data_IF_155702366715
#
_entry.id   IF_155702366715
#
_cell.length_a   1.000
_cell.length_b   1.000
_cell.length_c   1.000
_cell.angle_alpha   90.00
_cell.angle_beta   90.00
_cell.angle_gamma   90.00
#
_symmetry.space_group_name_H-M   'P 1'
#
loop_
_entity.id
_entity.type
_entity.pdbx_description
1 polymer ?
#
# COMPACT_ATOMS: atom_id res chain seq x y z
N UNK A 1 -18.80 8.14 -0.66
CA UNK A 1 -17.42 7.63 -0.59
C UNK A 1 -17.08 9.23 -1.18
N UNK A 2 -17.53 9.77 -1.95
CA UNK A 2 -16.95 11.19 -2.15
C UNK A 2 -16.91 12.27 -1.00
N UNK A 3 -18.26 11.78 0.32
CA UNK A 3 -17.64 12.73 1.33
C UNK A 3 -16.71 12.16 2.02
N UNK A 4 -16.87 10.94 1.97
CA UNK A 4 -15.29 10.41 3.26
C UNK A 4 -13.78 10.83 2.90
N UNK A 5 -14.05 10.64 1.06
CA UNK A 5 -12.59 11.22 0.94
C UNK A 5 -12.16 12.49 1.07
N UNK A 6 -13.41 13.61 1.18
CA UNK A 6 -12.87 14.94 1.15
C UNK A 6 -12.98 15.63 2.47
N UNK A 7 -13.44 14.58 3.30
CA UNK A 7 -14.23 14.79 5.00
C UNK A 7 -12.76 15.38 5.59
N UNK A 8 -11.03 14.50 5.72
CA UNK A 8 -9.67 15.09 6.03
C UNK A 8 -8.71 15.53 5.42
N UNK A 9 -8.11 16.38 6.71
CA UNK A 9 -6.66 16.77 5.56
C UNK A 9 -6.14 15.95 5.17
N UNK A 10 -5.73 15.87 4.12
CA UNK A 10 -4.60 14.80 3.27
C UNK A 10 -3.61 14.49 3.95
N UNK A 11 -2.53 13.88 4.54
CA UNK A 11 -1.78 14.43 5.75
C UNK A 11 -0.25 14.05 4.44
N UNK A 12 1.07 14.64 4.61
CA UNK A 12 1.80 15.01 4.31
C UNK A 12 2.60 13.83 4.74
N UNK A 13 2.47 12.22 4.99
CA UNK A 13 3.12 11.19 5.23
C UNK A 13 3.98 10.84 4.32
N UNK A 14 4.02 11.54 3.13
CA UNK A 14 4.43 10.11 1.79
C UNK A 14 6.06 10.55 1.96
N UNK A 15 6.36 11.24 2.27
CA UNK A 15 8.09 11.15 2.05
C UNK A 15 8.95 9.85 2.42
N UNK A 16 8.38 9.77 3.34
CA UNK A 16 9.70 8.25 4.61
C UNK A 16 8.53 6.87 3.75
N UNK A 17 7.27 6.96 3.63
CA UNK A 17 7.32 5.48 2.76
C UNK A 17 7.71 5.36 0.81
N UNK A 18 7.97 6.89 0.88
CA UNK A 18 9.13 6.74 -1.14
C UNK A 18 9.99 6.13 -0.50
N UNK A 19 10.90 6.67 0.61
CA UNK A 19 12.20 6.11 0.40
C UNK A 19 12.14 4.95 0.75
N UNK A 20 11.71 4.09 1.89
CA UNK A 20 11.46 2.82 1.90
C UNK A 20 11.25 2.35 1.08
N UNK A 21 10.37 2.40 -0.04
CA UNK A 21 9.70 1.60 -1.49
C UNK A 21 11.38 2.06 -2.61
N UNK A 22 11.36 2.98 -2.58
CA UNK A 22 12.87 3.45 -3.51
C UNK A 22 13.90 2.15 -3.12
N UNK A 23 14.25 2.09 -1.56
CA UNK A 23 15.38 1.07 -1.10
C UNK A 23 14.90 -0.53 -1.34
N UNK A 24 13.31 -0.67 -1.30
CA UNK A 24 13.05 -2.23 -1.47
C UNK A 24 13.30 -2.15 -2.75
N UNK A 25 12.67 -1.43 -3.98
CA UNK A 25 12.65 -1.57 -5.44
C UNK A 25 14.05 -1.38 -6.08
N UNK A 26 15.26 -0.73 -5.76
CA UNK A 26 16.05 0.03 -6.20
C UNK A 26 15.59 0.89 -7.46
N UNK A 27 14.61 1.67 -7.46
CA UNK A 27 13.75 2.28 -8.66
C UNK A 27 14.26 3.69 -8.19
N UNK A 28 15.11 4.54 -8.77
CA UNK A 28 15.19 5.86 -8.53
C UNK A 28 13.87 6.67 -8.99
N UNK A 29 13.18 7.32 -8.16
CA UNK A 29 12.17 7.87 -8.14
C UNK A 29 12.84 9.43 -8.60
N UNK A 30 12.18 9.97 -10.05
CA UNK A 30 11.75 11.64 -9.92
C UNK A 30 10.88 12.08 -8.54
N UNK A 31 11.48 11.96 -7.56
CA UNK A 31 10.33 12.44 -6.40
C UNK A 31 9.53 13.90 -6.76
N UNK A 32 10.28 14.70 -7.29
CA UNK A 32 9.79 15.85 -8.31
C UNK A 32 8.29 15.33 -9.22
N UNK A 33 8.28 14.38 -9.56
CA UNK A 33 6.92 13.72 -10.56
C UNK A 33 5.79 13.36 -9.38
N UNK A 34 6.57 12.42 -8.20
CA UNK A 34 5.39 12.09 -7.26
C UNK A 34 5.18 13.02 -6.97
N UNK A 35 5.96 14.02 -6.22
CA UNK A 35 5.55 15.30 -5.78
C UNK A 35 4.84 16.70 -6.14
N UNK A 36 4.72 16.29 -7.80
CA UNK A 36 4.22 17.26 -8.81
C UNK A 36 2.67 16.52 -8.41
N UNK A 37 2.37 15.15 -8.57
CA UNK A 37 0.97 14.42 -8.52
C UNK A 37 0.67 14.74 -7.33
N UNK A 38 1.27 14.81 -6.17
CA UNK A 38 0.96 14.74 -4.81
C UNK A 38 -0.30 15.89 -4.49
N UNK A 39 0.87 17.34 -4.87
CA UNK A 39 0.55 18.53 -5.07
C UNK A 39 -0.88 18.82 -6.11
N UNK A 40 -1.40 18.33 -6.97
CA UNK A 40 -2.61 18.01 -7.58
C UNK A 40 -3.76 17.51 -6.83
N UNK A 41 -3.38 16.41 -6.13
CA UNK A 41 -4.22 15.64 -5.16
C UNK A 41 -4.71 16.65 -4.33
N UNK A 42 -3.51 17.22 -3.79
CA UNK A 42 -4.14 18.14 -2.71
C UNK A 42 -4.96 19.04 -2.79
N UNK A 43 -4.57 20.21 -3.86
CA UNK A 43 -5.45 20.96 -4.73
C UNK A 43 -6.61 20.64 -5.32
N UNK A 44 -6.76 19.49 -5.92
CA UNK A 44 -8.09 19.10 -5.81
C UNK A 44 -8.80 18.59 -4.70
N UNK A 45 -8.39 18.49 -3.57
CA UNK A 45 -9.04 17.84 -2.35
C UNK A 45 -9.79 19.36 -1.81
N UNK A 46 -8.44 20.45 -1.55
CA UNK A 46 -8.72 21.62 -1.09
C UNK A 46 -9.75 22.53 -2.08
N UNK A 47 -9.51 22.16 -3.33
CA UNK A 47 -10.73 22.60 -4.43
C UNK A 47 -12.19 22.04 -4.22
N UNK A 48 -12.19 20.63 -3.88
CA UNK A 48 -13.40 20.49 -3.43
C UNK A 48 -14.20 21.07 -2.14
N UNK A 49 -13.23 21.10 -1.43
CA UNK A 49 -13.59 21.63 0.22
C UNK A 49 -13.64 23.15 0.11
N UNK A 50 -13.59 23.95 -0.97
CA UNK A 50 -13.57 25.84 -0.81
C UNK A 50 -14.12 25.73 -1.77
N UNK A 51 -14.48 25.31 -2.82
CA UNK A 51 -15.20 25.75 -3.95
C UNK A 51 -15.99 24.95 -4.75
N UNK A 52 -16.13 23.85 -4.99
CA UNK A 52 -17.27 22.50 -4.86
C UNK A 52 -18.08 22.76 -3.84
N UNK A 53 -18.27 22.17 -2.77
CA UNK A 53 -19.01 21.70 -2.11
C UNK A 53 -19.79 22.82 -1.31
N UNK A 54 -19.02 24.06 -1.35
CA UNK A 54 -19.57 25.78 -1.40
C UNK A 54 -21.06 26.03 -2.35
N UNK A 55 -20.43 25.82 -3.86
CA UNK A 55 -21.08 25.85 -4.58
C UNK A 55 -22.30 25.14 -4.54
N UNK A 56 -22.01 23.56 -4.67
CA UNK A 56 -23.09 22.66 -4.47
C UNK A 56 -23.90 23.03 -3.47
N UNK A 57 -23.75 23.55 -2.01
CA UNK A 57 -24.68 24.19 -0.74
C UNK A 57 -25.90 25.35 -1.29
N UNK A 58 -25.20 26.33 -2.50
CA UNK A 58 -26.00 27.35 -2.81
C UNK A 58 -26.39 26.97 -3.82
N UNK A 59 -27.65 25.99 -3.78
CA UNK A 59 -28.61 26.44 -5.12
C UNK A 59 -27.84 26.07 -6.47
N UNK A 60 -26.97 25.56 -6.79
CA UNK A 60 -26.14 25.39 -8.21
C UNK A 60 -27.26 24.40 -9.02
N UNK A 61 -27.22 24.57 -10.52
CA UNK A 61 -27.50 23.91 -11.55
C UNK A 61 -26.98 22.51 -11.11
N UNK A 62 -27.36 21.50 -11.98
CA UNK A 62 -26.66 20.35 -12.21
C UNK A 62 -25.68 20.88 -13.26
N UNK A 63 -26.18 21.47 -14.37
CA UNK A 63 -25.30 21.81 -15.11
C UNK A 63 -24.24 22.84 -14.93
N UNK A 64 -23.88 23.56 -14.05
CA UNK A 64 -22.79 24.51 -13.61
C UNK A 64 -22.03 23.46 -12.54
N UNK A 65 -22.63 22.55 -11.41
CA UNK A 65 -21.62 21.65 -10.97
C UNK A 65 -21.00 20.85 -11.69
N UNK A 66 -21.69 20.27 -12.85
CA UNK A 66 -20.99 19.30 -13.80
C UNK A 66 -19.79 20.07 -14.79
N UNK A 67 -20.14 21.42 -14.83
CA UNK A 67 -19.14 22.16 -15.87
C UNK A 67 -17.88 22.51 -14.70
N UNK A 68 -17.69 22.70 -13.65
CA UNK A 68 -16.70 22.32 -12.53
C UNK A 68 -16.52 21.35 -12.58
N UNK A 69 -16.72 20.03 -12.56
CA UNK A 69 -16.44 18.71 -12.14
C UNK A 69 -15.41 18.53 -13.30
N UNK A 70 -16.31 18.59 -15.05
CA UNK A 70 -15.88 17.97 -15.63
C UNK A 70 -14.55 17.93 -16.37
N UNK A 71 -13.65 19.12 -16.45
CA UNK A 71 -12.33 19.30 -16.21
C UNK A 71 -11.53 19.05 -15.80
N UNK A 72 -12.03 18.95 -13.92
CA UNK A 72 -10.86 18.25 -13.20
C UNK A 72 -11.01 16.71 -13.18
N UNK A 73 -12.01 15.93 -13.28
CA UNK A 73 -12.06 14.33 -13.57
C UNK A 73 -11.02 13.83 -14.82
N UNK A 74 -11.48 14.67 -15.84
CA UNK A 74 -10.26 14.66 -17.30
C UNK A 74 -8.82 14.65 -16.77
N UNK A 75 -8.73 15.41 -16.34
CA UNK A 75 -6.73 16.13 -15.78
C UNK A 75 -6.51 14.93 -14.90
N UNK A 76 -6.95 14.13 -13.44
CA UNK A 76 -6.72 13.66 -12.92
C UNK A 76 -6.50 12.33 -13.70
N UNK A 77 -7.65 11.89 -14.79
CA UNK A 77 -7.31 10.73 -15.45
C UNK A 77 -6.39 10.81 -16.03
N UNK A 78 -6.09 11.48 -16.94
CA UNK A 78 -4.18 11.54 -17.67
C UNK A 78 -3.81 11.79 -17.03
N UNK A 79 -3.28 12.89 -16.32
CA UNK A 79 -2.32 13.62 -15.99
C UNK A 79 -1.51 12.97 -14.62
N UNK A 80 -2.40 12.12 -14.29
CA UNK A 80 -2.07 11.86 -12.57
C UNK A 80 -2.22 10.30 -12.59
N UNK A 81 -3.55 9.37 -12.49
CA UNK A 81 -3.88 8.25 -12.44
C UNK A 81 -2.91 7.33 -13.02
N UNK A 82 -3.22 7.80 -14.69
CA UNK A 82 -2.04 6.95 -16.21
C UNK A 82 -0.63 7.02 -15.75
N UNK A 83 0.09 8.41 -15.26
CA UNK A 83 1.17 8.46 -15.18
C UNK A 83 1.76 7.66 -13.37
N UNK A 84 0.74 7.27 -13.23
CA UNK A 84 1.16 6.16 -11.33
C UNK A 84 0.80 5.02 -12.14
N UNK A 85 0.41 4.91 -13.14
CA UNK A 85 0.28 3.37 -13.47
C UNK A 85 1.19 2.64 -14.36
N UNK A 86 1.98 3.71 -14.66
CA UNK A 86 3.15 3.13 -15.83
C UNK A 86 4.14 2.42 -15.19
N UNK A 87 5.11 1.75 -15.87
CA UNK A 87 5.85 0.28 -15.14
C UNK A 87 6.96 0.98 -14.39
N UNK A 88 7.67 1.92 -15.14
CA UNK A 88 8.65 2.58 -14.21
C UNK A 88 8.29 3.08 -12.73
N UNK A 89 7.18 3.48 -12.43
CA UNK A 89 6.71 4.29 -11.33
C UNK A 89 5.71 3.03 -10.66
N UNK A 90 5.09 2.39 -11.17
CA UNK A 90 4.29 1.69 -9.99
C UNK A 90 3.91 0.98 -9.10
N UNK A 91 4.95 0.60 -8.84
CA UNK A 91 5.57 -0.31 -7.62
C UNK A 91 5.53 1.48 -6.12
N UNK A 92 6.86 2.30 -6.62
CA UNK A 92 7.10 3.28 -6.06
C UNK A 92 5.90 4.30 -5.41
N UNK A 93 4.87 4.10 -6.30
CA UNK A 93 4.07 5.34 -6.86
C UNK A 93 2.55 4.91 -6.35
N UNK A 94 2.22 3.56 -5.69
CA UNK A 94 1.17 2.65 -5.50
C UNK A 94 0.26 3.51 -4.57
N UNK A 95 1.03 4.03 -3.27
CA UNK A 95 0.80 4.46 -2.35
C UNK A 95 -0.30 6.25 -2.99
N UNK A 96 0.13 6.85 -3.87
CA UNK A 96 -0.40 7.53 -4.48
C UNK A 96 -1.05 7.40 -5.68
N UNK A 97 -1.22 6.30 -6.26
CA UNK A 97 -2.02 6.15 -7.21
C UNK A 97 -3.51 5.38 -6.40
N UNK A 98 -3.81 4.86 -5.10
CA UNK A 98 -4.22 4.31 -4.61
C UNK A 98 -5.28 5.44 -3.97
N UNK A 99 -4.87 7.12 -3.57
CA UNK A 99 -5.58 8.16 -3.74
C UNK A 99 -6.23 8.36 -4.38
N UNK A 100 -5.58 8.46 -5.65
CA UNK A 100 -5.19 9.28 -6.73
C UNK A 100 -6.69 8.86 -7.63
N UNK A 101 -6.32 7.29 -7.62
CA UNK A 101 -7.64 6.84 -8.30
C UNK A 101 -8.95 6.26 -7.84
N UNK A 102 -9.26 6.21 -5.85
CA UNK A 102 -9.95 7.10 -5.54
C UNK A 102 -10.79 8.11 -5.23
N UNK A 103 -10.11 9.57 -5.62
CA UNK A 103 -10.15 10.41 -5.94
C UNK A 103 -11.09 10.79 -6.91
N UNK A 104 -10.49 9.77 -8.09
CA UNK A 104 -10.80 10.04 -9.23
C UNK A 104 -12.00 9.15 -9.79
N UNK A 105 -12.40 8.21 -8.92
CA UNK A 105 -13.40 7.28 -9.00
C UNK A 105 -14.50 7.87 -8.11
N UNK A 106 -14.27 8.46 -7.25
CA UNK A 106 -15.42 9.39 -6.93
C UNK A 106 -16.06 11.01 -7.44
N UNK A 107 -15.06 11.73 -7.71
CA UNK A 107 -15.71 12.54 -8.83
C UNK A 107 -16.30 12.06 -10.14
N UNK A 108 -16.24 10.79 -10.54
CA UNK A 108 -16.89 10.06 -11.50
C UNK A 108 -18.15 10.56 -10.97
N UNK A 109 -18.34 9.77 -9.91
CA UNK A 109 -19.62 9.18 -8.52
C UNK A 109 -20.37 10.55 -9.06
N UNK A 110 -19.60 11.72 -8.48
CA UNK A 110 -20.41 13.03 -8.16
C UNK A 110 -20.78 12.73 -9.43
N UNK A 111 -20.55 13.37 -10.55
CA UNK A 111 -20.52 13.59 -11.92
C UNK A 111 -21.74 12.89 -12.73
N UNK A 112 -21.99 11.37 -11.77
CA UNK A 112 -22.91 11.35 -12.23
C UNK A 112 -24.29 11.52 -11.91
N UNK A 113 -24.08 11.83 -10.54
CA UNK A 113 -24.98 12.71 -9.33
C UNK A 113 -25.94 13.82 -10.13
N UNK A 114 -24.86 14.84 -10.63
CA UNK A 114 -25.28 16.15 -11.34
C UNK A 114 -25.02 15.91 -12.52
N UNK A 115 -25.10 15.01 -13.45
CA UNK A 115 -25.03 14.68 -15.02
C UNK A 115 -26.63 15.82 -15.05
N UNK A 116 -26.36 16.84 -16.31
CA UNK A 116 -27.57 17.79 -16.46
C UNK A 116 -28.70 16.80 -17.52
N UNK A 117 -27.57 15.65 -17.99
CA UNK A 117 -28.76 15.01 -19.18
C UNK A 117 -29.83 14.09 -18.86
N UNK A 118 -29.61 13.62 -17.47
CA UNK A 118 -30.10 12.38 -17.00
C UNK A 118 -30.75 12.96 -15.68
N UNK A 119 -32.35 12.32 -15.10
CA UNK A 119 -32.81 12.72 -14.23
C UNK A 119 -32.24 11.78 -12.81
N UNK A 120 -32.00 10.71 -13.80
CA UNK A 120 -31.73 9.44 -12.28
C UNK A 120 -30.11 9.51 -12.60
N UNK A 121 -29.31 9.36 -11.86
CA UNK A 121 -27.93 9.63 -11.68
C UNK A 121 -27.64 7.78 -12.48
N UNK A 122 -27.88 7.17 -12.26
CA UNK A 122 -27.98 5.62 -12.17
C UNK A 122 -28.41 4.99 -14.05
N UNK A 123 -28.50 6.59 -14.50
CA UNK A 123 -28.78 6.41 -15.97
C UNK A 123 -27.94 7.09 -16.75
N UNK A 124 -26.80 7.66 -16.24
CA UNK A 124 -25.28 8.89 -16.46
C UNK A 124 -24.28 7.91 -17.14
N UNK A 125 -23.92 8.27 -18.24
CA UNK A 125 -22.55 7.74 -18.55
C UNK A 125 -21.48 7.42 -18.16
N UNK A 126 -21.35 8.40 -16.99
CA UNK A 126 -20.57 8.04 -16.07
C UNK A 126 -20.48 6.63 -15.54
N UNK A 127 -21.49 6.11 -15.02
CA UNK A 127 -21.75 4.84 -14.63
C UNK A 127 -21.18 3.71 -15.40
N UNK A 128 -20.78 4.06 -16.67
CA UNK A 128 -20.01 2.80 -17.44
C UNK A 128 -18.40 3.32 -17.25
N UNK A 129 -18.42 4.85 -17.11
CA UNK A 129 -16.86 4.97 -17.24
C UNK A 129 -16.43 4.44 -15.49
N UNK A 130 -17.14 4.62 -14.55
CA UNK A 130 -16.75 3.84 -13.48
C UNK A 130 -16.59 2.50 -13.23
N UNK A 131 -17.87 1.75 -13.41
CA UNK A 131 -17.79 0.49 -14.07
C UNK A 131 -16.45 -0.43 -14.71
N UNK A 132 -15.71 0.69 -15.58
CA UNK A 132 -14.57 0.53 -16.49
C UNK A 132 -13.22 0.66 -15.63
N UNK A 133 -12.84 1.62 -15.18
CA UNK A 133 -11.93 2.37 -14.45
C UNK A 133 -11.70 1.37 -13.03
N UNK A 134 -13.13 1.06 -12.52
CA UNK A 134 -13.01 -0.45 -11.06
C UNK A 134 -12.13 -0.88 -11.30
N UNK A 135 -12.42 -2.10 -11.70
CA UNK A 135 -11.54 -3.30 -12.04
C UNK A 135 -10.14 -3.19 -12.34
N UNK A 136 -10.01 -2.05 -13.26
CA UNK A 136 -8.46 -1.95 -14.28
C UNK A 136 -7.50 -1.20 -12.73
N UNK A 137 -7.83 -0.12 -12.12
CA UNK A 137 -7.52 0.45 -11.00
C UNK A 137 -7.09 -0.69 -10.03
N UNK A 138 -8.23 -1.66 -9.63
CA UNK A 138 -8.69 -2.63 -8.46
C UNK A 138 -7.04 -3.36 -9.07
N UNK A 139 -7.42 -4.09 -10.33
CA UNK A 139 -6.46 -5.62 -10.72
C UNK A 139 -4.81 -4.57 -10.74
N UNK A 140 -4.62 -3.12 -11.22
CA UNK A 140 -3.18 -2.50 -11.24
C UNK A 140 -2.85 -2.59 -9.15
N UNK A 141 -3.52 -1.95 -8.43
CA UNK A 141 -3.16 -2.18 -7.08
C UNK A 141 -3.06 -3.69 -6.56
N UNK A 142 -3.91 -4.32 -6.95
CA UNK A 142 -3.20 -5.72 -6.43
C UNK A 142 -2.36 -6.57 -6.94
N UNK A 143 -1.95 -6.33 -7.84
CA UNK A 143 -1.03 -6.96 -9.17
C UNK A 143 0.46 -5.95 -8.43
N UNK A 144 0.33 -4.91 -8.50
CA UNK A 144 1.34 -3.71 -7.69
C UNK A 144 1.82 -4.21 -6.28
N UNK A 145 1.25 -4.18 -5.66
CA UNK A 145 0.89 -4.54 -4.14
C UNK A 145 1.69 -6.06 -4.20
N UNK A 146 1.54 -6.91 -4.31
CA UNK A 146 2.03 -8.41 -4.82
C UNK A 146 3.55 -8.20 -5.32
N UNK A 147 3.37 -7.07 -5.91
CA UNK A 147 5.24 -7.15 -5.89
C UNK A 147 5.66 -6.53 -5.09
N UNK A 148 5.36 -5.88 -4.57
CA UNK A 148 6.05 -5.11 -3.24
C UNK A 148 6.01 -6.37 -2.47
N UNK A 149 5.09 -7.01 -1.68
CA UNK A 149 5.35 -7.40 -1.20
C UNK A 149 6.05 -8.53 -0.41
N UNK A 150 6.21 -9.28 -2.13
CA UNK A 150 7.50 -10.20 -2.61
C UNK A 150 8.87 -9.56 -2.52
N UNK A 151 9.13 -8.06 -3.26
CA UNK A 151 10.40 -7.56 -2.94
C UNK A 151 10.70 -7.32 -1.40
N UNK A 152 9.39 -7.41 -0.71
CA UNK A 152 10.20 -6.67 0.71
C UNK A 152 10.22 -7.93 1.38
N UNK A 153 9.69 -8.51 1.13
CA UNK A 153 10.07 -10.55 1.84
C UNK A 153 11.74 -10.89 1.89
N UNK A 154 11.69 -10.64 0.27
CA UNK A 154 12.98 -10.91 0.09
C UNK A 154 14.34 -10.30 0.37
N UNK A 155 13.95 -9.15 1.02
CA UNK A 155 14.97 -8.68 1.91
C UNK A 155 15.25 -8.99 3.40
N UNK A 156 14.41 -10.18 3.73
CA UNK A 156 15.10 -10.73 5.47
C UNK A 156 15.33 -12.03 5.27
N UNK A 157 16.39 -12.32 5.10
CA UNK A 157 17.21 -13.67 4.98
C UNK A 157 16.66 -14.53 5.55
N UNK A 158 16.43 -16.03 5.07
CA UNK A 158 16.25 -17.16 5.45
C UNK A 158 16.76 -17.34 6.63
N UNK A 159 16.39 -18.42 7.99
CA UNK A 159 17.13 -19.01 9.05
C UNK A 159 18.36 -19.43 8.43
N UNK A 160 19.58 -19.19 9.37
CA UNK A 160 20.85 -19.57 9.12
C UNK A 160 21.56 -20.20 10.63
N UNK A 161 21.50 -21.33 10.47
CA UNK A 161 21.86 -21.80 11.80
C UNK A 161 23.40 -22.69 11.59
N UNK A 162 24.30 -21.91 12.47
CA UNK A 162 25.57 -22.14 12.41
C UNK A 162 26.12 -23.08 13.91
N UNK A 163 27.08 -23.56 13.75
CA UNK A 163 27.81 -25.03 14.99
C UNK A 163 29.18 -24.61 15.41
N UNK A 164 29.48 -24.88 16.24
CA UNK A 164 30.87 -24.41 16.79
C UNK A 164 30.73 -25.18 18.10
N UNK A 165 31.78 -25.96 17.66
CA UNK A 165 32.58 -26.61 18.99
C UNK A 165 32.91 -26.06 19.81
N UNK A 166 32.88 -26.51 21.24
CA UNK A 166 33.50 -25.72 22.45
C UNK A 166 34.72 -26.75 22.40
N UNK A 167 35.90 -25.24 22.56
CA UNK A 167 37.23 -25.74 23.25
C UNK A 167 37.11 -26.81 24.39
N UNK A 168 37.96 -27.52 24.08
CA UNK A 168 37.85 -28.78 24.88
C UNK A 168 38.55 -27.95 26.58
N UNK A 169 37.57 -27.83 27.67
CA UNK A 169 37.94 -27.64 28.07
C UNK A 169 38.74 -28.71 29.52
N UNK A 170 39.60 -28.54 29.74
CA UNK A 170 40.74 -29.51 30.39
C UNK A 170 39.97 -30.58 30.75
N UNK A 171 39.76 -31.64 30.25
CA UNK A 171 38.77 -33.14 30.86
C UNK A 171 37.57 -32.96 30.76
N UNK A 172 36.77 -32.12 29.92
CA UNK A 172 35.70 -32.40 29.21
C UNK A 172 35.43 -33.22 28.37
N UNK A 173 33.95 -33.90 28.12
CA UNK A 173 34.05 -34.51 26.80
C UNK A 173 33.54 -34.15 25.92
N UNK A 174 34.54 -34.35 24.91
CA UNK A 174 34.98 -33.91 23.08
C UNK A 174 33.57 -33.55 22.27
N UNK A 175 31.95 -33.29 23.24
CA UNK A 175 30.87 -33.57 22.33
C UNK A 175 30.18 -31.87 22.61
N UNK A 176 30.92 -31.21 23.56
CA UNK A 176 30.06 -30.23 23.71
C UNK A 176 29.97 -28.68 22.31
N UNK A 177 28.83 -29.03 21.62
CA UNK A 177 28.21 -27.85 20.47
C UNK A 177 27.10 -26.46 21.03
N UNK A 178 27.94 -25.19 20.48
CA UNK A 178 26.95 -23.91 20.74
C UNK A 178 26.44 -24.40 19.03
N UNK A 179 25.36 -24.02 19.16
CA UNK A 179 24.54 -23.50 17.81
C UNK A 179 23.79 -22.57 18.25
N UNK A 180 24.09 -21.45 16.98
CA UNK A 180 23.24 -20.13 16.69
C UNK A 180 22.60 -19.87 15.64
N UNK A 181 21.47 -19.62 16.00
CA UNK A 181 20.29 -19.22 14.88
C UNK A 181 20.50 -17.53 14.64
N UNK A 182 20.95 -17.19 13.60
CA UNK A 182 20.59 -15.43 13.13
C UNK A 182 19.53 -15.56 11.54
N UNK A 183 19.09 -14.55 11.30
CA UNK A 183 18.09 -13.51 9.81
C UNK A 183 18.67 -12.27 10.32
N UNK A 184 18.82 -11.67 8.87
CA UNK A 184 18.72 -10.09 9.21
C UNK A 184 18.06 -9.58 7.77
N UNK A 185 17.22 -8.40 8.28
CA UNK A 185 16.74 -7.78 7.15
C UNK A 185 17.64 -7.26 6.44
N UNK A 186 17.92 -7.41 5.27
CA UNK A 186 19.46 -6.50 4.65
C UNK A 186 18.50 -4.61 4.63
N UNK A 187 17.46 -4.87 4.65
CA UNK A 187 17.13 -3.08 4.49
C UNK A 187 17.04 -2.58 5.50
N UNK A 188 16.57 -2.75 6.63
CA UNK A 188 16.81 -1.98 7.91
C UNK A 188 18.02 -2.55 8.68
N UNK A 189 18.75 -3.50 8.21
CA UNK A 189 19.88 -4.03 9.24
C UNK A 189 19.40 -5.00 10.47
N UNK A 190 18.21 -4.95 11.11
CA UNK A 190 17.61 -5.57 11.72
C UNK A 190 18.00 -6.76 11.49
N UNK A 191 18.69 -7.37 13.17
CA UNK A 191 18.70 -8.75 13.38
C UNK A 191 18.52 -9.50 14.22
N UNK A 192 18.02 -10.80 14.20
CA UNK A 192 17.69 -11.66 15.07
C UNK A 192 18.87 -12.47 15.46
N UNK A 193 19.19 -12.97 16.11
CA UNK A 193 20.01 -14.20 16.96
C UNK A 193 19.34 -14.98 18.02
N UNK A 194 19.31 -15.96 18.20
CA UNK A 194 19.08 -17.00 19.47
C UNK A 194 19.76 -17.87 19.70
N UNK A 195 20.17 -18.67 20.40
CA UNK A 195 21.26 -20.09 20.73
C UNK A 195 21.14 -21.40 21.45
N UNK A 196 21.81 -22.10 21.07
CA UNK A 196 21.08 -23.17 22.24
C UNK A 196 22.85 -24.15 22.42
N UNK A 197 22.88 -25.01 23.50
CA UNK A 197 23.77 -25.51 23.64
C UNK A 197 24.07 -27.18 23.87
N UNK A 198 24.99 -28.11 23.00
CA UNK A 198 25.11 -28.85 23.66
C UNK A 198 25.96 -29.48 24.68
N UNK A 199 25.41 -29.50 26.22
CA UNK A 199 26.82 -29.52 26.95
C UNK A 199 26.53 -30.99 28.19
N UNK A 200 27.50 -31.79 27.67
CA UNK A 200 27.62 -32.81 28.62
C UNK A 200 26.46 -33.84 28.43
N UNK A 201 26.07 -34.44 27.10
CA UNK A 201 25.34 -34.63 26.70
C UNK A 201 23.51 -33.96 27.37
N UNK A 202 23.50 -32.56 27.31
CA UNK A 202 22.28 -32.38 27.80
C UNK A 202 21.92 -30.89 26.67
N UNK A 203 21.15 -30.51 26.67
CA UNK A 203 20.39 -29.29 26.31
C UNK A 203 19.94 -28.04 26.84
N UNK A 204 20.76 -27.04 26.44
CA UNK A 204 20.38 -25.41 27.50
C UNK A 204 18.98 -25.27 26.48
N UNK A 205 19.00 -24.65 25.96
CA UNK A 205 17.91 -24.25 25.42
C UNK A 205 16.50 -24.14 24.33
N UNK A 206 16.55 -25.87 24.62
CA UNK A 206 16.09 -26.78 23.90
C UNK A 206 16.92 -27.29 22.83
N UNK A 207 16.21 -27.98 22.27
CA UNK A 207 17.32 -29.14 20.96
C UNK A 207 17.28 -28.29 19.95
N UNK A 208 18.22 -28.21 18.70
CA UNK A 208 18.61 -28.17 17.34
C UNK A 208 17.32 -27.85 16.51
N UNK A 209 16.50 -28.64 16.51
CA UNK A 209 15.02 -28.45 15.87
C UNK A 209 13.91 -27.64 16.55
N UNK A 210 14.00 -27.24 17.92
CA UNK A 210 13.71 -26.37 18.70
C UNK A 210 14.17 -24.86 18.52
N UNK A 211 15.18 -24.70 18.58
CA UNK A 211 15.78 -23.67 18.08
C UNK A 211 15.71 -23.29 16.76
N UNK A 212 15.19 -24.21 15.67
CA UNK A 212 15.25 -23.95 14.42
C UNK A 212 13.50 -23.68 14.30
N UNK A 213 12.60 -24.22 14.87
CA UNK A 213 11.47 -23.91 14.96
C UNK A 213 11.04 -22.42 15.63
N UNK A 214 11.75 -22.14 16.92
CA UNK A 214 11.57 -20.52 17.01
C UNK A 214 12.26 -20.24 16.65
N UNK A 215 13.57 -20.29 16.07
CA UNK A 215 13.90 -18.42 14.64
C UNK A 215 13.20 -18.39 13.62
N UNK A 216 12.87 -19.27 12.96
CA UNK A 216 11.72 -19.80 11.64
C UNK A 216 10.05 -19.01 12.53
N UNK A 217 9.64 -19.43 13.71
CA UNK A 217 8.51 -18.74 14.40
C UNK A 217 8.85 -16.95 14.25
N UNK A 218 10.03 -16.34 14.76
CA UNK A 218 10.22 -15.03 14.94
C UNK A 218 10.55 -14.51 13.63
N UNK A 219 10.84 -15.51 12.52
CA UNK A 219 11.24 -14.71 11.25
C UNK A 219 9.65 -14.16 10.49
N UNK A 220 8.65 -15.51 10.92
CA UNK A 220 7.50 -14.92 10.31
C UNK A 220 6.50 -14.38 10.85
N UNK A 221 6.63 -14.13 12.60
CA UNK A 221 6.12 -13.03 12.99
C UNK A 221 6.60 -11.91 12.35
N UNK A 222 8.07 -11.58 12.29
CA UNK A 222 8.71 -10.30 12.11
C UNK A 222 8.20 -9.85 10.50
N UNK A 223 8.08 -10.64 9.54
CA UNK A 223 7.24 -11.09 8.06
C UNK A 223 6.18 -10.41 8.46
N UNK A 224 5.48 -10.94 9.18
CA UNK A 224 3.98 -10.65 8.84
C UNK A 224 3.80 -9.19 9.34
N UNK A 225 4.04 -8.60 10.96
CA UNK A 225 4.78 -7.16 11.21
C UNK A 225 4.96 -6.59 10.23
N UNK A 226 6.04 -6.72 9.43
CA UNK A 226 6.59 -5.80 8.31
C UNK A 226 5.98 -5.51 7.34
N UNK A 227 4.97 -6.97 6.69
CA UNK A 227 3.97 -6.10 5.45
C UNK A 227 2.92 -5.94 6.25
N UNK A 228 1.89 -5.79 7.42
CA UNK A 228 0.98 -5.64 8.03
C UNK A 228 1.57 -3.92 8.03
N UNK A 229 2.64 -3.71 8.55
CA UNK A 229 3.03 -1.90 8.33
C UNK A 229 3.04 -1.33 7.15
N UNK A 230 3.77 -1.87 6.13
CA UNK A 230 3.97 -1.32 5.10
C UNK A 230 2.68 -1.11 4.42
N UNK A 231 1.54 -2.49 4.45
CA UNK A 231 0.40 -2.00 4.04
C UNK A 231 -0.33 -0.94 4.43
N UNK A 232 -0.60 -0.74 5.84
CA UNK A 232 -1.05 0.35 6.49
C UNK A 232 -0.40 1.65 5.84
N UNK A 233 1.26 1.60 5.44
CA UNK A 233 1.60 3.15 4.96
C UNK A 233 1.63 3.37 3.70
N UNK A 234 0.94 2.39 2.73
CA UNK A 234 0.72 2.14 1.29
C UNK A 234 -0.99 2.24 1.22
N UNK A 235 -1.66 3.31 2.31
CA UNK A 235 -3.34 3.17 2.35
C UNK A 235 -4.14 1.94 1.96
N UNK A 236 -3.40 1.08 2.48
CA UNK A 236 -4.61 -0.41 2.53
C UNK A 236 -4.85 -0.76 0.76
N UNK A 237 -3.88 -1.56 -0.31
CA UNK A 237 -4.12 -1.65 -1.25
C UNK A 237 -4.73 -2.61 -1.19
N UNK A 238 -4.85 -3.39 -1.04
CA UNK A 238 -5.49 -4.71 -0.78
C UNK A 238 -7.11 -4.12 -0.43
N UNK A 239 -7.61 -3.64 0.26
CA UNK A 239 -9.05 -3.24 0.62
C UNK A 239 -9.53 -1.97 -0.32
N UNK A 240 -8.20 -1.35 -0.41
CA UNK A 240 -9.11 -0.09 -1.67
C UNK A 240 -9.48 -0.61 -3.33
N UNK A 241 -8.50 -1.63 -3.41
CA UNK A 241 -9.02 -3.08 -4.76
C UNK A 241 -10.23 -3.63 -4.32
N UNK A 242 -10.41 -4.22 -3.01
CA UNK A 242 -12.11 -4.54 -3.02
C UNK A 242 -12.68 -3.38 -2.86
N UNK A 243 -12.68 -2.40 -2.30
CA UNK A 243 -13.93 -1.73 -2.46
C UNK A 243 -14.35 -1.02 -3.91
N UNK A 244 -13.14 -0.94 -4.68
CA UNK A 244 -13.49 -0.50 -6.18
C UNK A 244 -13.71 -1.75 -6.95
N UNK A 245 -14.04 -2.97 -6.47
CA UNK A 245 -14.40 -4.15 -7.25
C UNK A 245 -16.04 -4.48 -7.56
N UNK A 246 -16.21 -3.92 -6.07
CA UNK A 246 -17.50 -3.47 -5.74
C UNK A 246 -18.48 -2.66 -6.29
N UNK A 247 -17.66 -1.09 -7.10
CA UNK A 247 -18.55 -0.66 -7.74
C UNK A 247 -18.30 -0.82 -9.26
N UNK A 248 -18.32 -2.14 -9.91
CA UNK A 248 -18.82 -2.62 -10.95
C UNK A 248 -20.55 -3.18 -11.00
N UNK A 249 -20.74 -3.33 -9.72
CA UNK A 249 -22.33 -3.22 -9.38
C UNK A 249 -22.67 -2.57 -8.38
N UNK A 250 -22.27 -1.83 -8.32
CA UNK A 250 -22.70 -0.61 -7.23
C UNK A 250 -22.06 1.04 -7.01
N UNK A 251 -21.85 1.05 -8.94
CA UNK A 251 -21.15 2.01 -9.42
C UNK A 251 -21.38 3.79 -8.06
N UNK A 252 -22.67 3.35 -8.27
CA UNK A 252 -23.23 4.84 -7.33
C UNK A 252 -23.32 4.17 -5.43
N UNK A 253 -23.00 5.26 -4.93
CA UNK A 253 -23.70 4.89 -3.17
C UNK A 253 -25.44 5.03 -3.00
N UNK A 254 -25.77 3.65 -2.42
CA UNK A 254 -27.35 3.53 -2.12
C UNK A 254 -27.52 4.27 -1.31
N UNK A 255 -27.52 5.73 -1.80
CA UNK A 255 -28.89 7.01 -0.97
C UNK A 255 -30.30 6.05 0.14
N UNK A 256 -30.18 5.34 1.14
CA UNK A 256 -30.72 5.17 2.52
C UNK A 256 -31.70 6.34 3.06
#
# INVERSE_FOLDING_TARGET
>A
MFDSIFAEDVPSYFTEVYKEIERIMHQEITENTINEINGQINGTTEWVKFTYNPRKDSDASKKELYGLLEPKVSDLAINMVAVLEEKTYAESALAVFIIGAGIHLALLQELADVDPNVDDPQQSSYIATIQGYSPEYADHAEKTWETIKKARIAQITKVCIKSQLYPPMAGGPPTDYLYTSEWTDNLTGEKFTDATSFIGGKWTNGNYAELENRANAARTTYINTTIDELQIQMNDPPHAAETWRKLVDQPLAVIE
#
